data_IF_937736457249
#
_entry.id   IF_937736457249
#
_cell.length_a   1.000
_cell.length_b   1.000
_cell.length_c   1.000
_cell.angle_alpha   90.00
_cell.angle_beta   90.00
_cell.angle_gamma   90.00
#
_symmetry.space_group_name_H-M   'P 1'
#
loop_
_entity.id
_entity.type
_entity.pdbx_description
1 polymer ?
#
# COMPACT_ATOMS: atom_id res chain seq x y z
N UNK A 1 -4.97 42.64 37.11
CA UNK A 1 -3.95 42.24 35.97
C UNK A 1 -3.13 41.37 36.68
N UNK A 2 -3.86 40.35 36.45
CA UNK A 2 -2.62 38.86 36.64
C UNK A 2 -2.50 37.63 35.74
N UNK A 3 -1.57 37.44 35.10
CA UNK A 3 -1.66 36.49 34.01
C UNK A 3 -0.96 35.39 34.70
N UNK A 4 -1.85 34.58 34.12
CA UNK A 4 -1.92 32.87 34.63
C UNK A 4 -0.69 32.09 33.54
N UNK A 5 0.30 31.86 34.22
CA UNK A 5 1.19 31.06 33.00
C UNK A 5 0.92 29.74 33.26
N UNK A 6 0.67 29.12 31.40
CA UNK A 6 0.61 28.37 30.92
C UNK A 6 1.58 26.83 30.77
N UNK A 7 1.87 26.01 32.16
CA UNK A 7 2.85 25.44 32.15
C UNK A 7 2.39 24.25 30.91
N UNK A 8 3.34 24.46 29.57
CA UNK A 8 3.50 23.12 28.73
C UNK A 8 3.84 21.93 29.36
N UNK A 9 2.70 21.10 29.63
CA UNK A 9 3.26 19.65 30.17
C UNK A 9 3.78 19.01 28.74
N UNK A 10 4.98 18.65 28.34
CA UNK A 10 5.81 18.27 27.53
C UNK A 10 5.34 16.13 27.78
N UNK A 11 4.38 15.83 27.73
CA UNK A 11 4.50 14.24 28.21
C UNK A 11 4.42 13.49 26.75
N UNK A 12 5.96 12.98 26.92
CA UNK A 12 6.63 12.36 25.72
C UNK A 12 5.29 10.64 25.52
N UNK A 13 4.95 10.58 24.53
CA UNK A 13 4.53 9.45 23.85
C UNK A 13 5.28 8.35 23.78
N UNK A 14 5.40 7.32 24.66
CA UNK A 14 6.43 6.21 24.18
C UNK A 14 6.05 5.81 22.63
N UNK A 15 6.41 5.64 21.74
CA UNK A 15 6.38 6.15 20.18
C UNK A 15 6.91 4.26 20.00
N UNK A 16 6.95 3.69 20.97
CA UNK A 16 7.75 2.01 20.41
C UNK A 16 6.20 1.10 20.48
N UNK A 17 5.67 1.26 21.36
CA UNK A 17 4.53 0.08 21.29
C UNK A 17 3.60 0.45 21.22
N UNK A 18 2.73 1.44 20.50
CA UNK A 18 2.13 1.85 19.10
C UNK A 18 2.33 1.11 17.89
N UNK A 19 3.49 1.56 17.34
CA UNK A 19 3.96 1.17 16.19
C UNK A 19 4.06 -0.41 16.41
N UNK A 20 4.77 -1.00 17.41
CA UNK A 20 4.61 -2.32 16.93
C UNK A 20 3.04 -3.09 16.86
N UNK A 21 2.69 -2.34 17.60
CA UNK A 21 0.96 -3.46 17.82
C UNK A 21 0.10 -2.63 16.21
N UNK A 22 0.98 -1.86 15.62
CA UNK A 22 0.33 -0.92 14.24
C UNK A 22 0.75 -2.56 13.21
N UNK A 23 2.45 -2.70 13.24
CA UNK A 23 3.00 -4.12 12.91
C UNK A 23 2.08 -5.38 13.00
N UNK A 24 1.40 -5.54 13.89
CA UNK A 24 1.26 -6.80 14.02
C UNK A 24 0.33 -7.51 13.61
N UNK A 25 -0.82 -5.83 12.40
CA UNK A 25 -1.28 -6.83 11.09
C UNK A 25 -1.64 -6.62 9.81
N UNK A 26 -0.52 -6.32 9.92
CA UNK A 26 0.10 -6.01 7.90
C UNK A 26 -1.01 -7.40 7.26
N UNK A 27 -1.14 -7.02 6.61
CA UNK A 27 -1.60 -8.18 5.30
C UNK A 27 -0.42 -8.43 4.75
N UNK A 28 -0.40 -9.90 4.64
CA UNK A 28 0.80 -10.27 3.40
C UNK A 28 -0.54 -10.91 2.13
N UNK A 29 0.38 -11.10 0.93
CA UNK A 29 -0.43 -11.31 -0.20
C UNK A 29 -0.42 -12.88 0.24
N UNK A 30 -1.72 -13.30 -0.44
CA UNK A 30 -2.48 -14.56 0.07
C UNK A 30 -1.63 -15.40 -1.59
N UNK A 31 -1.90 -16.71 -1.55
CA UNK A 31 -1.13 -17.49 -2.81
C UNK A 31 -1.99 -16.95 -4.46
N UNK A 32 -3.28 -15.92 -4.40
CA UNK A 32 -3.57 -15.88 -5.54
C UNK A 32 -3.49 -13.98 -5.81
N UNK A 33 -3.00 -13.49 -4.70
CA UNK A 33 -2.60 -11.82 -4.58
C UNK A 33 -0.96 -11.64 -5.10
N UNK A 34 -0.90 -10.48 -5.79
CA UNK A 34 0.35 -10.30 -5.96
C UNK A 34 0.34 -8.77 -5.27
N UNK A 35 2.21 -8.61 -4.48
CA UNK A 35 2.25 -6.94 -4.86
C UNK A 35 2.18 -6.26 -5.98
N UNK A 36 2.43 -4.66 -5.80
CA UNK A 36 2.58 -4.05 -7.12
C UNK A 36 3.09 -2.78 -6.60
N UNK A 37 3.58 -1.99 -7.17
CA UNK A 37 3.47 -0.56 -7.42
C UNK A 37 2.58 0.25 -8.36
N UNK A 38 1.97 1.28 -7.86
CA UNK A 38 1.04 2.03 -9.17
C UNK A 38 1.77 2.83 -9.99
N UNK A 39 1.89 2.54 -10.91
CA UNK A 39 3.09 3.38 -12.53
C UNK A 39 1.73 4.50 -12.62
N UNK A 40 1.01 4.10 -12.99
CA UNK A 40 -0.10 5.72 -14.02
C UNK A 40 -1.75 5.65 -13.15
N UNK A 41 -2.07 6.55 -13.45
CA UNK A 41 -3.42 7.14 -13.30
C UNK A 41 -4.33 6.17 -14.87
N UNK A 42 -5.19 5.81 -14.89
CA UNK A 42 -5.72 4.96 -16.45
C UNK A 42 -6.74 5.75 -16.93
N UNK A 43 -7.59 6.33 -15.73
CA UNK A 43 -8.76 6.69 -15.51
C UNK A 43 -9.77 6.21 -15.04
N UNK A 44 -11.07 6.70 -14.73
CA UNK A 44 -12.28 5.78 -14.69
C UNK A 44 -12.21 5.27 -13.44
N UNK A 45 -11.08 5.16 -12.51
CA UNK A 45 -11.39 4.16 -11.62
C UNK A 45 -10.16 2.86 -12.05
N UNK A 46 -9.05 3.40 -12.67
CA UNK A 46 -7.97 2.30 -13.26
C UNK A 46 -6.68 2.45 -13.18
N UNK A 47 -6.07 1.89 -12.68
CA UNK A 47 -4.73 2.18 -12.30
C UNK A 47 -3.81 0.97 -13.13
N UNK A 48 -2.64 1.83 -13.56
CA UNK A 48 -1.47 0.60 -14.34
C UNK A 48 -0.74 0.62 -12.76
N UNK A 49 -0.01 -0.97 -12.86
CA UNK A 49 0.11 -1.51 -11.83
C UNK A 49 1.72 -2.42 -12.19
N UNK A 50 2.60 -2.29 -11.75
CA UNK A 50 3.72 -3.43 -11.96
C UNK A 50 3.72 -4.02 -10.84
N UNK A 51 3.35 -5.25 -11.29
CA UNK A 51 3.49 -6.38 -10.26
C UNK A 51 4.54 -7.13 -9.99
N UNK A 52 5.07 -7.92 -8.62
CA UNK A 52 6.44 -8.12 -8.51
C UNK A 52 6.56 -9.59 -9.41
N UNK A 53 5.88 -10.06 -10.20
CA UNK A 53 5.33 -11.15 -10.93
C UNK A 53 6.04 -10.92 -11.97
N UNK A 54 6.80 -9.32 -12.39
CA UNK A 54 6.83 -8.56 -13.56
C UNK A 54 6.33 -8.71 -14.75
N UNK A 55 5.03 -8.46 -14.04
CA UNK A 55 3.49 -8.20 -14.73
C UNK A 55 3.06 -6.89 -14.52
N UNK A 56 2.47 -6.01 -16.29
CA UNK A 56 2.13 -4.59 -15.57
C UNK A 56 0.78 -5.00 -15.79
N UNK A 57 -0.42 -5.07 -15.03
CA UNK A 57 -1.31 -4.89 -15.08
C UNK A 57 -2.15 -3.21 -14.54
N UNK A 58 -3.47 -3.09 -15.63
CA UNK A 58 -4.30 -2.35 -15.51
C UNK A 58 -5.22 -3.14 -14.28
N UNK A 59 -4.88 -2.53 -13.65
CA UNK A 59 -5.80 -3.14 -12.31
C UNK A 59 -7.48 -1.73 -11.97
N UNK A 60 -8.49 -2.40 -11.82
CA UNK A 60 -9.50 -1.53 -11.60
C UNK A 60 -9.37 -1.33 -10.17
N UNK A 61 -9.30 -0.88 -9.21
CA UNK A 61 -9.69 0.07 -7.65
C UNK A 61 -10.95 -0.41 -7.35
N UNK A 62 -10.97 -1.20 -6.84
CA UNK A 62 -12.16 -2.34 -5.73
C UNK A 62 -12.67 -1.39 -5.08
N UNK A 63 -14.62 -1.15 -5.26
CA UNK A 63 -15.50 -0.08 -4.66
C UNK A 63 -14.92 -0.08 -3.02
N UNK A 64 -14.34 -1.23 -2.31
CA UNK A 64 -14.57 -0.87 -0.86
C UNK A 64 -13.20 -0.01 -0.28
N UNK A 65 -12.05 -0.15 -1.60
CA UNK A 65 -11.01 0.87 -1.42
C UNK A 65 -11.29 2.38 -1.87
N UNK A 66 -12.32 2.32 -2.89
CA UNK A 66 -12.13 3.68 -3.53
C UNK A 66 -13.19 5.04 -2.68
N UNK A 67 -13.54 4.08 -1.82
CA UNK A 67 -14.55 4.85 -0.38
C UNK A 67 -13.52 5.25 0.16
N UNK A 68 -12.54 4.17 0.84
CA UNK A 68 -11.95 4.57 1.86
C UNK A 68 -10.32 5.30 1.84
N UNK A 69 -10.02 4.38 0.60
CA UNK A 69 -8.25 5.83 0.57
C UNK A 69 -7.98 6.29 -1.08
N UNK A 70 -7.46 7.46 -0.81
CA UNK A 70 -6.75 7.35 -2.51
C UNK A 70 -5.58 6.83 -2.41
N UNK A 71 -5.49 6.46 -3.58
CA UNK A 71 -4.58 5.98 -4.43
C UNK A 71 -3.49 6.61 -4.88
N UNK A 72 -2.07 6.51 -5.28
CA UNK A 72 -1.51 7.74 -5.91
C UNK A 72 -0.64 6.53 -6.97
N UNK A 73 0.10 7.37 -7.56
CA UNK A 73 1.15 6.88 -8.06
C UNK A 73 2.33 6.65 -7.08
N UNK A 74 3.52 5.35 -7.15
CA UNK A 74 4.43 5.05 -6.46
C UNK A 74 3.83 4.43 -5.32
N UNK A 75 2.22 4.54 -4.84
CA UNK A 75 1.84 3.72 -4.04
C UNK A 75 2.08 2.21 -3.86
N UNK A 76 2.59 1.08 -2.50
CA UNK A 76 2.12 0.38 -2.83
C UNK A 76 0.81 -0.54 -2.45
N UNK A 77 0.63 -1.45 -3.60
CA UNK A 77 -0.92 -2.26 -3.24
C UNK A 77 -0.16 -3.75 -3.42
N UNK A 78 -1.44 -4.25 -2.95
CA UNK A 78 -2.35 -5.36 -2.87
C UNK A 78 -3.39 -5.68 -4.49
N UNK A 79 -2.43 -6.51 -5.56
CA UNK A 79 -3.58 -6.82 -6.13
C UNK A 79 -4.24 -8.42 -6.44
N UNK A 80 -5.23 -8.24 -7.13
CA UNK A 80 -5.79 -9.71 -7.03
C UNK A 80 -6.16 -9.96 -8.77
N UNK A 81 -5.09 -10.45 -9.24
CA UNK A 81 -5.65 -10.54 -10.80
C UNK A 81 -6.99 -11.27 -11.03
N UNK A 82 -6.97 -11.04 -12.20
CA UNK A 82 -8.52 -11.86 -12.66
C UNK A 82 -7.92 -13.02 -12.82
N UNK A 83 -9.55 -14.56 -12.61
CA UNK A 83 -9.09 -15.55 -12.87
C UNK A 83 -9.40 -16.23 -14.62
N UNK A 84 -9.93 -15.15 -15.37
CA UNK A 84 -9.70 -14.93 -16.87
C UNK A 84 -8.82 -15.20 -16.91
N UNK A 85 -8.86 -15.28 -19.14
CA UNK A 85 -7.36 -15.43 -19.72
C UNK A 85 -6.80 -14.13 -19.02
N UNK A 86 -7.51 -13.01 -19.02
CA UNK A 86 -7.19 -11.71 -18.71
C UNK A 86 -5.90 -11.65 -17.67
N UNK A 87 -5.80 -12.73 -17.13
CA UNK A 87 -4.98 -12.46 -15.23
C UNK A 87 -4.03 -12.02 -15.54
N UNK A 88 -3.30 -11.81 -16.33
CA UNK A 88 -1.79 -11.48 -16.77
C UNK A 88 -1.77 -9.46 -17.39
N UNK A 89 -3.02 -9.49 -17.63
CA UNK A 89 -3.30 -7.54 -18.02
C UNK A 89 -4.26 -6.94 -17.04
N UNK A 90 -5.05 -7.69 -16.44
CA UNK A 90 -6.34 -7.08 -15.36
C UNK A 90 -6.10 -7.95 -14.14
N UNK A 91 -6.63 -6.80 -13.11
CA UNK A 91 -6.92 -7.28 -11.73
C UNK A 91 -7.45 -6.04 -11.18
N UNK A 92 -8.17 -6.62 -9.61
CA UNK A 92 -8.31 -5.83 -8.76
C UNK A 92 -7.38 -5.23 -7.86
N UNK A 93 -7.16 -3.70 -7.82
CA UNK A 93 -6.87 -3.44 -6.44
C UNK A 93 -7.62 -3.64 -4.83
N UNK A 94 -6.91 -4.36 -4.47
CA UNK A 94 -7.43 -4.72 -2.83
C UNK A 94 -7.10 -4.03 -1.65
N UNK A 95 -5.59 -3.41 -1.56
CA UNK A 95 -5.15 -2.68 -0.39
C UNK A 95 -4.28 -1.87 -0.75
N UNK A 96 -3.91 -0.72 -0.28
CA UNK A 96 -3.34 -0.06 -0.48
C UNK A 96 -2.14 0.20 1.15
N UNK A 97 -1.08 -0.18 1.03
CA UNK A 97 -0.04 0.13 2.11
C UNK A 97 0.56 1.39 2.13
N UNK A 98 0.63 1.36 3.32
CA UNK A 98 1.45 2.84 3.76
C UNK A 98 2.53 2.71 3.88
N UNK A 99 3.70 3.89 4.19
CA UNK A 99 5.01 3.81 3.84
C UNK A 99 5.46 2.95 5.13
N UNK A 100 4.92 3.14 6.36
CA UNK A 100 5.91 2.05 7.09
C UNK A 100 5.11 0.58 6.93
N UNK A 101 3.87 0.65 6.42
CA UNK A 101 3.75 -0.97 5.96
C UNK A 101 4.39 -1.44 4.86
N UNK A 102 4.23 -0.50 3.87
CA UNK A 102 5.55 -1.07 2.98
C UNK A 102 7.16 -1.47 3.29
N UNK A 103 7.56 -0.52 3.73
CA UNK A 103 8.83 -0.84 4.91
C UNK A 103 8.88 -2.26 5.46
N UNK A 104 7.88 -2.39 6.02
CA UNK A 104 7.53 -3.97 6.37
C UNK A 104 7.91 -5.19 5.73
N UNK A 105 6.92 -4.78 4.93
CA UNK A 105 7.04 -5.99 3.75
C UNK A 105 8.59 -5.90 2.60
N UNK A 106 9.18 -4.91 3.05
CA UNK A 106 10.23 -5.38 2.03
C UNK A 106 11.26 -5.71 3.67
N UNK A 107 10.93 -5.15 4.58
CA UNK A 107 12.21 -5.83 5.72
C UNK A 107 11.80 -7.25 5.80
N UNK A 108 10.76 -7.70 5.35
CA UNK A 108 10.26 -9.40 6.22
C UNK A 108 10.56 -10.16 4.62
N UNK A 109 10.95 -9.25 3.47
CA UNK A 109 11.07 -10.02 2.15
C UNK A 109 10.13 -10.66 1.08
N UNK A 110 9.04 -9.66 1.21
CA UNK A 110 7.81 -9.74 0.31
C UNK A 110 8.03 -8.23 -0.63
N UNK A 111 8.96 -7.65 -0.30
CA UNK A 111 9.08 -6.57 -1.89
C UNK A 111 10.55 -6.49 -1.95
N UNK A 112 11.26 -6.79 -3.52
CA UNK A 112 12.45 -6.57 -3.42
C UNK A 112 12.47 -5.66 -4.82
N UNK A 113 12.92 -4.52 -4.45
CA UNK A 113 13.02 -3.35 -5.07
C UNK A 113 14.09 -3.16 -6.14
N UNK A 114 14.83 -4.14 -6.51
CA UNK A 114 16.08 -4.12 -7.56
C UNK A 114 15.63 -4.49 -8.75
N UNK A 115 13.88 -5.62 -8.75
CA UNK A 115 13.21 -6.02 -10.17
C UNK A 115 12.47 -4.93 -10.38
N UNK A 116 11.98 -4.04 -9.90
CA UNK A 116 11.27 -2.59 -10.91
C UNK A 116 11.68 -1.65 -11.46
N UNK A 117 12.31 -2.74 -12.80
CA UNK A 117 13.06 -1.80 -14.07
C UNK A 117 11.69 -0.84 -14.52
N UNK A 118 12.12 0.38 -14.05
CA UNK A 118 11.22 1.28 -15.23
C UNK A 118 11.93 1.34 -15.80
N UNK A 119 11.66 0.74 -17.15
CA UNK A 119 12.01 0.81 -18.87
C UNK A 119 11.17 1.93 -19.20
#
# INVERSE_FOLDING_TARGET
>A
MGKKDKKKNSKGRNSNSEAEFVVRRIRTPSPNEVLGIVLANSGGGWMKVQCLDQKVRNCRIRGKIRKRQWIRIDDWVLVEPWQDMQSDERGDIIMRYNKSQARWLEKNGYIVRDDITIT
#
